data_IF_652371668686
#
_entry.id   IF_652371668686
#
_cell.length_a   1.000
_cell.length_b   1.000
_cell.length_c   1.000
_cell.angle_alpha   90.00
_cell.angle_beta   90.00
_cell.angle_gamma   90.00
#
_symmetry.space_group_name_H-M   'P 1'
#
loop_
_entity.id
_entity.type
_entity.pdbx_description
1 polymer ?
#
# COMPACT_ATOMS: atom_id res chain seq x y z
N UNK A 1 -10.89 -33.85 0.87
CA UNK A 1 -9.85 -32.15 0.76
C UNK A 1 -8.73 -32.38 1.16
N UNK A 2 -7.91 -31.67 0.10
CA UNK A 2 -6.54 -32.00 0.45
C UNK A 2 -5.64 -31.10 1.03
N UNK A 3 -5.35 -31.18 2.45
CA UNK A 3 -5.06 -29.89 3.53
C UNK A 3 -3.52 -29.25 2.15
N UNK A 4 -4.15 -27.93 1.78
CA UNK A 4 -3.18 -27.29 0.71
C UNK A 4 -2.30 -26.14 1.73
N UNK A 5 -1.08 -26.90 2.10
CA UNK A 5 -0.10 -26.31 2.94
C UNK A 5 0.58 -25.65 2.19
N UNK A 6 -0.14 -24.69 2.09
CA UNK A 6 0.44 -23.87 0.66
C UNK A 6 1.58 -22.98 0.81
N UNK A 7 2.67 -22.76 2.17
CA UNK A 7 3.73 -22.83 2.79
C UNK A 7 4.39 -23.16 3.63
N UNK A 8 5.63 -22.91 3.78
CA UNK A 8 6.52 -23.26 5.37
C UNK A 8 5.78 -22.38 6.36
N UNK A 9 5.51 -23.05 7.21
CA UNK A 9 5.19 -22.70 8.74
C UNK A 9 6.25 -21.63 8.79
N UNK A 10 7.66 -21.01 8.89
CA UNK A 10 8.27 -20.12 8.74
C UNK A 10 8.19 -19.27 7.60
N UNK A 11 7.45 -19.41 6.92
CA UNK A 11 7.25 -18.67 5.75
C UNK A 11 5.92 -18.32 5.21
N UNK A 12 4.50 -18.16 6.81
CA UNK A 12 3.66 -18.31 6.61
C UNK A 12 3.22 -16.62 7.53
N UNK A 13 3.29 -15.78 6.18
CA UNK A 13 2.75 -14.27 6.97
C UNK A 13 1.29 -14.39 8.04
N UNK A 14 0.61 -15.56 8.20
CA UNK A 14 -0.42 -15.89 9.53
C UNK A 14 0.23 -16.16 10.78
N UNK A 15 1.40 -17.00 10.45
CA UNK A 15 2.08 -17.32 11.52
C UNK A 15 2.52 -16.57 12.75
N UNK A 16 2.05 -16.04 13.85
CA UNK A 16 2.31 -14.81 14.77
C UNK A 16 4.18 -15.33 15.18
N UNK A 17 4.39 -16.84 15.08
CA UNK A 17 5.78 -16.46 15.15
C UNK A 17 6.87 -16.36 14.08
N UNK A 18 5.99 -15.90 12.74
CA UNK A 18 6.70 -15.41 11.70
C UNK A 18 7.64 -14.47 12.33
N UNK A 19 8.84 -14.94 12.75
CA UNK A 19 9.72 -13.68 13.09
C UNK A 19 10.38 -13.48 11.76
N UNK A 20 10.37 -12.02 11.80
CA UNK A 20 11.47 -11.20 11.10
C UNK A 20 12.42 -11.31 11.58
N UNK A 21 13.14 -12.31 11.01
CA UNK A 21 14.55 -12.62 11.57
C UNK A 21 15.46 -11.64 10.73
N UNK A 22 16.32 -10.87 11.41
CA UNK A 22 16.50 -9.08 10.84
C UNK A 22 17.90 -10.09 9.42
N UNK A 23 17.56 -10.97 9.02
CA UNK A 23 18.36 -11.51 7.88
C UNK A 23 18.91 -10.26 6.59
N UNK A 24 17.82 -9.19 6.58
CA UNK A 24 17.96 -8.09 5.73
C UNK A 24 18.78 -6.95 6.41
N UNK A 25 19.29 -6.91 7.68
CA UNK A 25 20.13 -6.08 8.36
C UNK A 25 21.94 -6.42 7.78
N UNK A 26 21.95 -7.40 7.50
CA UNK A 26 23.11 -8.34 7.19
C UNK A 26 23.81 -7.99 5.63
N UNK A 27 23.53 -7.11 5.01
CA UNK A 27 24.10 -6.55 3.75
C UNK A 27 23.27 -5.32 2.87
N UNK A 28 23.22 -4.75 4.29
CA UNK A 28 22.98 -3.07 3.99
C UNK A 28 24.58 -2.34 3.89
N UNK A 29 24.99 -2.28 2.84
CA UNK A 29 25.71 -1.36 2.12
C UNK A 29 25.57 0.42 2.46
N UNK A 30 25.90 0.64 3.69
CA UNK A 30 25.77 2.34 4.05
C UNK A 30 26.53 2.81 3.24
N UNK A 31 26.29 3.57 1.89
CA UNK A 31 27.01 4.63 1.47
C UNK A 31 26.87 5.89 2.04
N UNK A 32 27.73 6.95 2.52
CA UNK A 32 27.52 8.33 2.72
C UNK A 32 26.53 9.26 2.47
N UNK A 33 26.19 8.84 0.93
CA UNK A 33 25.10 9.46 0.48
C UNK A 33 23.10 8.70 1.01
N UNK A 34 23.51 7.44 1.15
CA UNK A 34 22.64 6.71 1.63
C UNK A 34 22.11 7.65 3.45
N UNK A 35 22.96 7.32 4.14
CA UNK A 35 23.10 7.62 5.30
C UNK A 35 22.52 9.42 5.10
N UNK A 36 22.25 10.11 4.40
CA UNK A 36 22.05 11.49 4.45
C UNK A 36 20.86 11.53 4.30
N UNK A 37 19.84 9.79 3.96
CA UNK A 37 18.29 9.71 3.79
C UNK A 37 18.00 8.79 4.85
N UNK A 38 18.56 8.27 5.62
CA UNK A 38 18.34 7.23 6.56
C UNK A 38 18.80 7.76 7.81
N UNK A 39 17.72 7.82 9.17
CA UNK A 39 18.35 8.12 10.51
C UNK A 39 18.60 6.58 10.94
N UNK A 40 18.18 5.80 10.34
CA UNK A 40 18.20 4.86 11.50
C UNK A 40 18.64 3.26 9.95
N UNK A 41 19.09 2.05 10.59
CA UNK A 41 18.74 0.73 9.77
C UNK A 41 18.38 0.06 10.38
N UNK A 42 17.82 0.22 11.74
CA UNK A 42 16.97 -0.88 11.89
C UNK A 42 15.21 -1.35 11.06
N UNK A 43 15.28 -2.29 10.69
CA UNK A 43 13.51 -2.68 10.50
C UNK A 43 12.80 -3.02 11.57
N UNK A 44 12.17 -2.11 11.65
CA UNK A 44 10.85 -2.33 12.59
C UNK A 44 9.49 -3.30 12.02
N UNK A 45 9.01 -4.33 12.52
CA UNK A 45 7.71 -4.75 12.61
C UNK A 45 6.30 -3.74 12.85
N UNK A 46 6.06 -3.02 12.58
CA UNK A 46 4.57 -1.90 12.41
C UNK A 46 3.77 -2.89 13.14
N UNK A 47 3.42 -4.16 12.13
CA UNK A 47 2.08 -4.17 12.40
C UNK A 47 1.78 -6.19 11.57
N UNK A 48 0.93 -6.65 11.83
CA UNK A 48 1.17 -8.27 11.00
C UNK A 48 -0.56 -8.50 11.49
N UNK A 49 -0.76 -9.44 10.65
CA UNK A 49 -2.34 -9.64 10.39
C UNK A 49 -2.65 -9.04 9.16
N UNK A 50 -1.98 -8.91 7.98
CA UNK A 50 -2.32 -8.76 7.11
C UNK A 50 -2.75 -10.18 5.80
N UNK A 51 -3.19 -10.32 4.57
CA UNK A 51 -3.11 -11.36 3.78
C UNK A 51 -2.17 -10.77 2.60
N UNK A 52 -2.28 -9.99 2.11
CA UNK A 52 -1.30 -9.24 1.36
C UNK A 52 -1.47 -7.64 1.29
N UNK A 53 -0.50 -7.14 1.90
CA UNK A 53 -0.05 -5.78 2.13
C UNK A 53 0.95 -5.21 1.21
N UNK A 54 -0.01 -4.15 0.78
CA UNK A 54 0.77 -3.12 -0.42
C UNK A 54 0.81 -1.89 -0.99
N UNK A 55 1.04 -1.11 -1.69
CA UNK A 55 0.97 0.22 -1.81
C UNK A 55 0.58 0.96 -0.54
N UNK A 56 2.13 1.59 0.13
CA UNK A 56 1.97 2.07 0.90
C UNK A 56 2.53 3.68 0.97
N UNK A 57 1.63 4.43 1.16
CA UNK A 57 1.37 5.89 0.96
C UNK A 57 1.65 7.22 2.36
N UNK A 58 1.88 7.96 2.21
CA UNK A 58 1.73 9.19 3.27
C UNK A 58 1.58 9.98 3.42
N UNK A 59 0.58 10.79 4.15
CA UNK A 59 -0.12 11.74 4.23
C UNK A 59 0.15 12.84 4.78
N UNK A 60 1.29 13.40 4.17
CA UNK A 60 2.21 14.59 5.28
C UNK A 60 1.56 15.68 6.43
N UNK A 61 0.43 16.17 5.58
CA UNK A 61 -0.48 17.05 6.78
C UNK A 61 -1.58 16.02 7.89
N UNK A 62 -1.20 15.26 8.07
CA UNK A 62 -2.17 14.25 8.31
C UNK A 62 -1.22 13.36 9.61
N UNK A 63 -0.02 13.69 9.08
CA UNK A 63 1.33 12.33 9.79
C UNK A 63 0.63 11.15 9.36
N UNK A 64 0.30 10.53 8.81
CA UNK A 64 -0.50 9.02 8.38
C UNK A 64 0.34 8.17 7.07
N UNK A 65 0.74 7.00 7.56
CA UNK A 65 0.77 6.18 6.85
C UNK A 65 -0.27 5.37 6.56
N UNK A 66 -0.94 5.33 4.87
CA UNK A 66 -1.72 4.30 4.50
C UNK A 66 -1.64 3.63 3.87
N UNK A 67 -1.98 1.86 3.61
CA UNK A 67 -1.67 0.47 2.76
C UNK A 67 -2.70 -0.59 2.68
N UNK A 68 -2.26 -0.68 1.98
CA UNK A 68 -3.92 -1.79 1.40
C UNK A 68 -3.79 -3.20 1.22
N UNK A 69 -4.56 -3.70 1.98
CA UNK A 69 -4.39 -5.34 2.45
C UNK A 69 -6.02 -5.96 1.93
N UNK A 70 -4.79 -5.83 0.37
CA UNK A 70 -5.95 -6.21 -1.17
C UNK A 70 -6.87 -7.79 -0.50
N UNK A 71 -6.60 -8.84 -0.36
CA UNK A 71 -7.46 -10.09 -0.39
C UNK A 71 -8.51 -9.25 0.88
N UNK A 72 -8.40 -9.15 2.12
CA UNK A 72 -9.61 -8.46 3.41
C UNK A 72 -9.86 -7.71 2.51
N UNK A 73 -9.84 -6.64 1.27
CA UNK A 73 -10.98 -5.72 1.10
C UNK A 73 -10.79 -4.61 1.81
N UNK A 74 -9.73 -4.22 2.06
CA UNK A 74 -9.22 -3.01 3.08
C UNK A 74 -7.93 -2.33 3.34
N UNK A 75 -8.33 -0.71 3.09
CA UNK A 75 -7.30 0.02 3.68
C UNK A 75 -6.76 0.10 5.11
N UNK A 76 -5.57 -0.09 5.68
CA UNK A 76 -5.19 0.30 6.94
C UNK A 76 -4.52 1.37 6.99
N UNK A 77 -4.24 2.33 7.92
CA UNK A 77 -3.63 3.41 8.41
C UNK A 77 -2.55 2.98 9.68
N UNK A 78 -1.46 3.95 9.57
CA UNK A 78 -0.63 3.68 10.96
C UNK A 78 -0.59 5.55 10.93
N UNK A 79 -1.25 5.95 12.44
CA UNK A 79 -1.45 7.15 12.55
C UNK A 79 -1.24 7.26 14.56
N UNK A 80 -0.35 8.54 14.68
CA UNK A 80 0.19 8.32 16.27
C UNK A 80 0.73 6.88 16.92
N UNK A 81 1.65 5.87 16.18
CA UNK A 81 1.73 4.88 16.44
C UNK A 81 0.70 3.64 16.66
N UNK A 82 -0.15 3.72 16.49
CA UNK A 82 -1.48 2.98 16.14
C UNK A 82 -2.07 3.03 14.69
N UNK A 83 -2.29 1.27 14.45
CA UNK A 83 -2.50 0.68 13.29
C UNK A 83 -4.33 1.02 13.64
N UNK A 84 -5.14 1.46 12.11
CA UNK A 84 -6.78 1.18 12.72
C UNK A 84 -7.15 0.82 11.03
N UNK A 85 -8.30 0.60 11.03
CA UNK A 85 -9.13 0.92 9.39
C UNK A 85 -8.80 2.60 9.03
N UNK A 86 -8.62 2.40 7.69
CA UNK A 86 -8.94 3.58 6.58
C UNK A 86 -9.63 3.76 5.97
N UNK A 87 -9.97 2.61 5.54
CA UNK A 87 -11.45 1.87 4.19
C UNK A 87 -11.41 0.43 4.83
N UNK A 88 -13.13 0.19 4.32
CA UNK A 88 -13.15 -0.97 4.40
C UNK A 88 -14.99 -0.90 4.22
N UNK A 89 -15.14 -1.46 3.44
CA UNK A 89 -14.81 -1.65 2.19
C UNK A 89 -13.87 -1.00 1.17
N UNK A 90 -12.51 -1.12 0.76
CA UNK A 90 -11.64 -0.91 -0.18
C UNK A 90 -11.54 -0.83 -1.73
N UNK A 91 -12.90 -2.06 -2.14
CA UNK A 91 -12.82 -2.06 -3.27
C UNK A 91 -11.29 -2.92 -4.19
N UNK A 92 -10.72 -3.69 -3.02
CA UNK A 92 -9.88 -4.35 -3.65
C UNK A 92 -8.93 -3.44 -3.87
N UNK A 93 -8.55 -2.35 -3.07
CA UNK A 93 -7.34 -1.06 -2.99
C UNK A 93 -5.88 -1.94 -3.74
N UNK A 94 -5.20 -1.90 -4.75
CA UNK A 94 -4.09 -2.22 -4.27
C UNK A 94 -2.87 -0.84 -4.33
N UNK A 95 -2.07 -0.37 -5.63
CA UNK A 95 -1.38 0.47 -5.18
C UNK A 95 -1.57 2.34 -5.14
N UNK A 96 -0.73 3.10 -3.74
CA UNK A 96 -1.37 3.90 -3.36
C UNK A 96 -0.37 4.67 -3.45
N UNK A 97 -0.96 6.28 -3.86
CA UNK A 97 0.07 7.49 -3.45
C UNK A 97 -0.76 8.54 -3.43
N UNK A 98 -0.19 9.97 -3.04
CA UNK A 98 -1.06 10.83 -2.68
C UNK A 98 -0.44 12.40 -4.02
N UNK A 99 -1.51 13.02 -4.45
CA UNK A 99 -1.42 14.16 -5.06
C UNK A 99 -0.75 15.33 -4.08
N UNK A 100 -0.82 16.46 -5.12
CA UNK A 100 0.03 17.69 -4.54
C UNK A 100 -0.56 18.39 -3.19
N UNK A 101 -1.93 17.82 -3.20
CA UNK A 101 -3.17 18.61 -1.86
C UNK A 101 -3.43 17.45 -1.04
N UNK A 102 -2.28 16.32 -1.18
CA UNK A 102 -2.16 15.48 0.11
C UNK A 102 -3.32 14.34 -0.31
N UNK A 103 -4.89 14.29 -0.78
CA UNK A 103 -5.84 13.40 -1.21
C UNK A 103 -4.98 12.31 -1.48
N UNK A 104 -5.10 10.76 -0.99
CA UNK A 104 -4.87 9.61 -1.74
C UNK A 104 -5.41 9.21 -3.01
N UNK A 105 -4.58 9.17 -3.83
CA UNK A 105 -4.81 8.60 -5.50
C UNK A 105 -4.65 7.04 -5.10
N UNK A 106 -5.82 6.06 -5.70
CA UNK A 106 -5.40 4.61 -5.46
C UNK A 106 -5.63 3.97 -6.86
N UNK A 107 -5.21 2.65 -6.90
CA UNK A 107 -5.32 1.88 -8.41
C UNK A 107 -6.27 0.61 -6.92
N UNK A 108 -7.75 0.60 -8.14
CA UNK A 108 -8.79 -0.64 -7.55
C UNK A 108 -8.87 -1.36 -8.82
N UNK A 109 -9.18 -2.68 -8.16
CA UNK A 109 -8.99 -3.59 -8.90
C UNK A 109 -10.22 -3.97 -8.90
N UNK A 110 -10.87 -3.91 -8.09
CA UNK A 110 -12.90 -4.33 -8.14
C UNK A 110 -13.39 -3.23 -8.86
N UNK A 111 -12.78 -2.03 -8.56
CA UNK A 111 -13.65 -1.24 -9.26
C UNK A 111 -13.01 -0.37 -10.58
N UNK A 112 -12.20 -1.84 -11.51
CA UNK A 112 -11.47 -1.19 -12.45
C UNK A 112 -10.79 0.06 -12.96
N UNK A 113 -10.93 1.23 -11.99
CA UNK A 113 -10.16 2.45 -11.98
C UNK A 113 -9.41 2.62 -11.09
N UNK A 114 -9.10 3.97 -11.46
CA UNK A 114 -8.33 5.70 -10.91
C UNK A 114 -8.92 6.18 -9.73
N UNK A 115 -8.84 6.53 -8.47
CA UNK A 115 -10.05 6.99 -7.98
C UNK A 115 -8.48 7.65 -6.93
N UNK A 116 -9.44 9.01 -6.56
CA UNK A 116 -9.24 9.90 -5.15
C UNK A 116 -9.80 9.93 -4.09
N UNK A 117 -9.96 10.01 -2.75
CA UNK A 117 -10.16 9.76 -1.48
C UNK A 117 -9.41 11.26 -0.87
N UNK A 118 -10.17 12.06 -0.61
CA UNK A 118 -9.83 13.20 0.19
C UNK A 118 -10.23 12.90 1.65
N UNK A 119 -9.56 13.95 2.68
CA UNK A 119 -9.60 14.11 4.02
C UNK A 119 -11.12 13.43 4.75
N UNK A 120 -11.98 13.54 4.28
CA UNK A 120 -13.54 12.69 4.37
C UNK A 120 -13.84 11.83 4.21
N UNK A 121 -12.78 11.39 3.32
CA UNK A 121 -13.11 9.61 2.97
C UNK A 121 -13.97 9.83 1.57
N UNK A 122 -14.49 10.82 1.08
CA UNK A 122 -14.82 11.38 -0.43
C UNK A 122 -14.31 10.48 -1.59
N UNK A 123 -14.98 9.57 -2.15
CA UNK A 123 -14.56 9.31 -3.26
C UNK A 123 -14.80 9.53 -4.15
N UNK A 124 -14.16 9.94 -5.71
CA UNK A 124 -13.86 10.43 -6.72
C UNK A 124 -13.15 9.62 -7.85
N UNK A 125 -14.06 8.75 -8.25
CA UNK A 125 -13.06 7.80 -9.70
C UNK A 125 -12.78 8.99 -10.67
N UNK A 126 -11.37 9.38 -10.90
CA UNK A 126 -10.67 9.73 -11.65
C UNK A 126 -11.07 9.14 -13.21
N UNK A 127 -10.70 7.70 -12.86
CA UNK A 127 -10.75 7.10 -14.86
C UNK A 127 -11.22 5.85 -14.65
N UNK A 128 -12.02 5.53 -15.17
CA UNK A 128 -12.32 3.82 -15.13
C UNK A 128 -12.07 2.90 -16.42
N UNK A 129 -12.34 3.90 -17.93
CA UNK A 129 -12.24 3.86 -19.18
C UNK A 129 -10.98 3.96 -19.84
N UNK A 130 -10.97 3.49 -20.90
CA UNK A 130 -10.32 4.26 -22.23
C UNK A 130 -10.61 3.44 -23.40
N UNK A 131 -10.80 4.89 -24.60
CA UNK A 131 -11.82 4.55 -25.93
C UNK A 131 -13.07 3.92 -25.57
N UNK A 132 -13.97 3.66 -24.32
CA UNK A 132 -15.15 2.86 -24.24
C UNK A 132 -14.63 1.44 -23.22
N UNK A 133 -13.34 1.56 -23.39
CA UNK A 133 -13.41 -0.17 -23.11
C UNK A 133 -12.88 0.13 -21.13
N UNK A 134 -13.30 -0.79 -20.38
CA UNK A 134 -12.75 -0.68 -19.17
C UNK A 134 -11.30 -0.80 -19.00
N UNK A 135 -10.80 -0.33 -17.83
CA UNK A 135 -9.71 -0.82 -17.74
C UNK A 135 -9.57 -1.85 -16.99
N UNK A 136 -8.02 -2.72 -17.11
CA UNK A 136 -8.24 -4.39 -16.47
C UNK A 136 -8.04 -4.48 -15.18
N UNK A 137 -7.10 -3.95 -14.49
CA UNK A 137 -6.41 -4.42 -13.24
C UNK A 137 -5.69 -3.34 -12.82
N UNK A 138 -5.60 -2.31 -12.76
CA UNK A 138 -4.83 -0.82 -12.44
C UNK A 138 -4.08 -1.78 -10.92
N UNK A 139 -3.00 -1.23 -11.30
CA UNK A 139 -1.97 -2.05 -10.21
C UNK A 139 -1.36 -1.37 -9.23
N UNK A 140 -0.43 -0.48 -9.60
CA UNK A 140 0.43 0.65 -8.91
C UNK A 140 0.49 2.22 -9.98
N UNK A 141 0.97 3.01 -9.20
CA UNK A 141 0.71 4.91 -9.52
C UNK A 141 1.70 5.28 -8.68
N UNK A 142 1.61 6.71 -9.68
CA UNK A 142 2.44 8.26 -9.24
C UNK A 142 1.82 8.71 -9.62
N UNK A 143 1.95 10.19 -8.80
CA UNK A 143 1.53 11.92 -9.60
C UNK A 143 2.56 12.20 -9.55
N UNK A 144 3.02 13.00 -11.10
CA UNK A 144 4.10 13.56 -11.40
C UNK A 144 3.87 15.05 -10.57
N UNK A 145 5.00 15.78 -10.40
CA UNK A 145 4.90 17.48 -9.89
C UNK A 145 3.83 18.38 -10.97
N UNK A 146 3.70 18.25 -11.84
CA UNK A 146 2.30 18.94 -12.64
C UNK A 146 1.66 18.59 -12.32
N UNK A 147 1.24 17.29 -11.60
CA UNK A 147 -0.85 16.79 -11.38
C UNK A 147 -1.16 15.70 -12.56
N UNK A 148 0.06 15.50 -13.25
CA UNK A 148 -0.26 14.01 -14.21
C UNK A 148 -0.02 12.72 -13.57
N UNK A 149 -1.08 11.93 -13.74
CA UNK A 149 -1.16 10.79 -13.04
C UNK A 149 -0.45 9.34 -13.94
N UNK A 150 0.10 8.53 -13.74
CA UNK A 150 0.73 7.56 -14.71
C UNK A 150 0.52 6.32 -13.52
N UNK A 151 0.04 5.18 -14.16
CA UNK A 151 -0.37 4.08 -13.52
C UNK A 151 -0.36 2.80 -14.48
N UNK A 152 0.43 1.51 -13.72
CA UNK A 152 0.06 0.28 -14.62
C UNK A 152 -1.77 -0.18 -14.51
N UNK A 153 -1.13 -1.03 -15.91
CA UNK A 153 -2.88 -1.72 -16.17
C UNK A 153 -2.78 -3.45 -16.77
N UNK A 154 -1.60 -3.93 -15.74
CA UNK A 154 -1.72 -5.26 -16.80
C UNK A 154 -2.48 -6.38 -17.21
#
# INVERSE_FOLDING_TARGET
>A
MSDKKLLPADLDPRNPSYAYKNKYNEHVENTDQFNNYVKSTEVKKVFSGMLWGEGPAYIPHLDTLVWSDIPNNRMLKLSNGKVDVYKDPSNYTNGNTTDNAGNVISCSHGGRCIYKTNDNLEVQTLVDNFNGKKLNSPNDLFVKSDGSIWFTDP
#
